data_IF_833498759784
#
_entry.id   IF_833498759784
#
_cell.length_a   1.000
_cell.length_b   1.000
_cell.length_c   1.000
_cell.angle_alpha   90.00
_cell.angle_beta   90.00
_cell.angle_gamma   90.00
#
_symmetry.space_group_name_H-M   'P 1'
#
loop_
_entity.id
_entity.type
_entity.pdbx_description
1 polymer ?
#
# COMPACT_ATOMS: atom_id res chain seq x y z
N UNK A 1 8.24 -3.20 -5.71
CA UNK A 1 7.72 -1.30 -4.97
C UNK A 1 6.44 -2.01 -3.97
N UNK A 2 6.74 -2.14 -2.72
CA UNK A 2 5.74 -2.45 -1.98
C UNK A 2 4.48 -1.15 -1.56
N UNK A 3 3.52 -1.38 -1.62
CA UNK A 3 2.56 -0.03 -1.74
C UNK A 3 1.51 -0.73 -0.61
N UNK A 4 0.79 0.29 0.36
CA UNK A 4 -0.25 0.38 1.10
C UNK A 4 -1.39 0.93 0.89
N UNK A 5 -2.52 0.46 1.13
CA UNK A 5 -4.40 1.22 0.85
C UNK A 5 -4.24 2.45 1.70
N UNK A 6 -3.47 2.38 2.65
CA UNK A 6 -4.49 3.37 3.75
C UNK A 6 -4.55 4.55 3.24
N UNK A 7 -3.87 5.41 2.05
CA UNK A 7 -4.02 6.50 1.71
C UNK A 7 -4.92 6.74 0.53
N UNK A 8 -5.68 5.54 -0.16
CA UNK A 8 -6.44 4.96 -0.78
C UNK A 8 -7.64 5.86 -0.94
N UNK A 9 -7.85 6.44 -1.45
CA UNK A 9 -9.87 6.98 -1.38
C UNK A 9 -10.35 5.59 -2.45
N UNK A 10 -10.17 5.33 -3.60
CA UNK A 10 -10.76 4.21 -4.26
C UNK A 10 -9.35 3.51 -4.70
N UNK A 11 -9.40 2.56 -5.52
CA UNK A 11 -8.73 1.79 -7.11
C UNK A 11 -9.67 1.21 -8.41
N UNK A 12 -9.25 2.27 -9.29
CA UNK A 12 -10.35 2.16 -10.20
C UNK A 12 -9.63 1.01 -11.36
N UNK A 13 -10.00 0.14 -11.87
CA UNK A 13 -9.55 -0.78 -12.31
C UNK A 13 -10.01 -0.74 -14.57
N UNK A 14 -9.49 -0.25 -15.01
CA UNK A 14 -10.09 0.00 -16.33
C UNK A 14 -9.37 -1.42 -17.22
N UNK A 15 -10.82 -2.06 -17.84
CA UNK A 15 -10.11 -3.10 -18.71
C UNK A 15 -10.33 -3.28 -20.43
N UNK A 16 -8.85 -3.55 -20.75
CA UNK A 16 -9.08 -3.14 -22.26
C UNK A 16 -7.73 -1.95 -22.79
N UNK A 17 -7.64 -1.92 -24.20
CA UNK A 17 -7.05 -1.21 -24.54
C UNK A 17 -7.41 0.31 -23.95
N UNK A 18 -6.56 1.12 -23.30
CA UNK A 18 -6.79 2.46 -22.27
C UNK A 18 -5.72 3.08 -22.89
N UNK A 19 -5.04 2.91 -24.12
CA UNK A 19 -3.90 3.55 -24.52
C UNK A 19 -4.56 5.07 -24.79
N UNK A 20 -5.22 5.04 -25.15
CA UNK A 20 -6.10 6.34 -25.81
C UNK A 20 -6.35 7.47 -24.72
N UNK A 21 -6.14 7.20 -23.29
CA UNK A 21 -6.39 7.84 -22.24
C UNK A 21 -4.56 7.91 -21.81
N UNK A 22 -4.14 6.79 -21.09
CA UNK A 22 -2.98 6.75 -20.75
C UNK A 22 -1.61 6.41 -21.48
N UNK A 23 -1.71 6.66 -22.74
CA UNK A 23 -0.37 6.36 -23.44
C UNK A 23 -0.45 4.60 -23.84
N UNK A 24 1.42 4.89 -24.22
CA UNK A 24 1.81 3.76 -24.83
C UNK A 24 1.75 2.44 -23.77
N UNK A 25 1.53 0.81 -24.34
CA UNK A 25 1.57 0.13 -23.16
C UNK A 25 0.53 -0.33 -22.02
N UNK A 26 -0.91 0.66 -22.24
CA UNK A 26 -2.05 -0.20 -21.60
C UNK A 26 -2.78 -0.59 -22.70
N UNK A 27 -2.17 -1.84 -23.31
CA UNK A 27 -2.77 -2.67 -24.18
C UNK A 27 -3.85 -3.46 -23.23
N UNK A 28 -3.40 -4.28 -22.01
CA UNK A 28 -4.23 -5.30 -21.11
C UNK A 28 -5.70 -4.65 -20.01
N UNK A 29 -4.77 -3.07 -20.08
CA UNK A 29 -5.86 -2.38 -19.13
C UNK A 29 -5.18 -1.08 -18.24
N UNK A 30 -5.00 -0.82 -17.68
CA UNK A 30 -4.76 0.08 -16.48
C UNK A 30 -5.54 0.42 -15.10
N UNK A 31 -4.55 0.31 -13.63
CA UNK A 31 -4.90 0.27 -12.47
C UNK A 31 -4.67 1.78 -12.22
N UNK A 32 -5.93 2.64 -11.77
CA UNK A 32 -5.47 4.24 -11.09
C UNK A 32 -5.98 3.64 -9.44
N UNK A 33 -4.95 4.54 -9.31
CA UNK A 33 -4.95 4.45 -7.38
C UNK A 33 -5.14 6.35 -7.13
N UNK A 34 -6.42 6.55 -6.71
CA UNK A 34 -6.62 7.94 -6.80
C UNK A 34 -6.74 8.29 -4.96
N UNK A 35 -5.53 9.06 -4.84
CA UNK A 35 -5.65 9.36 -3.13
C UNK A 35 -6.30 9.92 -2.50
N UNK A 36 -6.41 9.86 -0.79
CA UNK A 36 -7.31 10.36 -0.41
C UNK A 36 -7.00 12.03 -0.16
N UNK A 37 -7.90 13.10 -0.45
CA UNK A 37 -7.69 14.24 -0.30
C UNK A 37 -8.89 14.98 0.75
N UNK A 38 -7.93 16.46 1.19
CA UNK A 38 -9.27 16.81 1.98
C UNK A 38 -10.24 17.79 1.51
N UNK A 39 -11.02 17.67 2.19
CA UNK A 39 -12.51 17.71 2.17
C UNK A 39 -13.20 19.12 3.17
N UNK A 40 -14.44 19.52 2.82
CA UNK A 40 -14.21 20.63 3.97
C UNK A 40 -15.65 20.15 4.67
N UNK A 41 -14.87 19.31 5.64
CA UNK A 41 -16.11 18.43 6.07
C UNK A 41 -15.39 18.23 7.78
N UNK A 42 -15.69 17.47 8.94
CA UNK A 42 -14.85 16.72 9.92
C UNK A 42 -15.55 15.73 9.93
N UNK A 43 -13.95 14.62 9.80
CA UNK A 43 -14.36 13.24 9.98
C UNK A 43 -13.13 12.73 10.38
N UNK A 44 -13.33 11.51 11.01
CA UNK A 44 -12.24 10.77 11.51
C UNK A 44 -12.87 9.35 11.69
N UNK A 45 -11.68 8.38 11.37
CA UNK A 45 -11.59 7.00 11.21
C UNK A 45 -10.22 6.58 11.74
N UNK A 46 -10.98 5.57 12.71
CA UNK A 46 -10.19 4.37 13.49
C UNK A 46 -10.03 3.02 13.29
N UNK A 47 -9.27 2.61 12.46
CA UNK A 47 -9.32 1.12 12.26
C UNK A 47 -8.33 -0.06 13.31
N UNK A 48 -8.79 -0.85 13.48
CA UNK A 48 -8.11 -2.02 14.18
C UNK A 48 -8.27 -3.33 13.85
N UNK A 49 -7.57 -4.04 12.87
CA UNK A 49 -7.87 -4.80 13.09
C UNK A 49 -6.50 -6.28 13.56
N UNK A 50 -7.13 -7.27 14.30
CA UNK A 50 -6.27 -7.92 14.73
C UNK A 50 -6.49 -9.66 13.92
N UNK A 51 -5.50 -10.75 13.72
CA UNK A 51 -5.79 -11.92 13.14
C UNK A 51 -4.24 -12.45 13.62
N UNK A 52 -4.51 -13.67 12.82
CA UNK A 52 -3.63 -15.16 13.35
C UNK A 52 -2.08 -15.00 13.07
N UNK A 53 -1.13 -15.49 13.62
CA UNK A 53 -0.21 -14.79 13.72
C UNK A 53 0.25 -13.54 13.83
N UNK A 54 -0.01 -13.43 14.75
CA UNK A 54 0.40 -11.92 15.68
C UNK A 54 -0.11 -10.76 14.97
N UNK A 55 -1.48 -11.03 13.97
CA UNK A 55 -1.26 -10.00 12.74
C UNK A 55 -1.86 -8.74 13.82
N UNK A 56 -1.52 -7.26 13.69
CA UNK A 56 -2.07 -6.29 14.24
C UNK A 56 -1.73 -5.37 13.48
N UNK A 57 -2.80 -4.32 12.69
CA UNK A 57 -3.05 -3.29 12.09
C UNK A 57 -3.83 -2.47 12.36
N UNK A 58 -3.56 -1.09 12.12
CA UNK A 58 -3.93 -0.18 13.22
C UNK A 58 -3.89 1.20 11.82
N UNK A 59 -5.21 1.76 11.32
CA UNK A 59 -5.14 3.02 10.56
C UNK A 59 -5.75 3.94 11.05
N UNK A 60 -5.57 4.96 10.78
CA UNK A 60 -5.99 6.38 11.14
C UNK A 60 -6.30 7.26 10.01
N UNK A 61 -7.21 7.90 10.08
CA UNK A 61 -7.72 8.92 9.05
C UNK A 61 -8.22 10.51 10.11
N UNK A 62 -8.13 11.18 9.46
CA UNK A 62 -8.44 12.69 9.79
C UNK A 62 -8.64 13.63 8.98
N UNK A 63 -9.88 14.07 8.66
CA UNK A 63 -10.13 15.06 7.71
C UNK A 63 -10.65 16.34 8.49
N UNK A 64 -9.84 17.60 8.70
CA UNK A 64 -10.46 19.01 9.12
C UNK A 64 -11.18 19.98 8.35
N UNK A 65 -11.83 20.30 8.55
CA UNK A 65 -12.37 21.62 7.55
C UNK A 65 -11.42 22.82 8.67
N UNK A 66 -10.74 23.51 8.31
CA UNK A 66 -9.77 24.96 8.77
C UNK A 66 -10.03 26.35 8.26
N UNK A 67 -11.15 26.35 7.61
CA UNK A 67 -11.39 27.63 6.56
C UNK A 67 -12.80 27.41 6.24
N UNK A 68 -12.98 27.92 5.57
CA UNK A 68 -14.44 27.64 4.31
C UNK A 68 -13.87 27.63 3.26
N UNK A 69 -12.88 27.34 2.49
CA UNK A 69 -12.24 27.11 1.33
C UNK A 69 -11.28 26.41 1.64
N UNK A 70 -10.76 25.57 3.20
CA UNK A 70 -9.41 25.54 3.56
C UNK A 70 -9.81 23.98 4.03
N UNK A 71 -9.09 22.81 3.92
CA UNK A 71 -9.18 21.74 4.70
C UNK A 71 -7.87 21.11 4.98
N UNK A 72 -7.61 19.94 5.47
CA UNK A 72 -6.45 19.47 5.84
C UNK A 72 -6.74 17.55 6.43
N UNK A 73 -6.23 16.76 6.21
CA UNK A 73 -6.23 15.91 5.77
C UNK A 73 -5.45 14.85 6.28
N UNK A 74 -4.90 13.94 7.38
CA UNK A 74 -3.77 13.62 8.03
C UNK A 74 -4.34 11.93 7.93
N UNK A 75 -3.52 10.80 7.54
CA UNK A 75 -4.08 9.62 7.12
C UNK A 75 -2.50 8.81 7.72
N UNK A 76 -2.46 7.66 8.87
CA UNK A 76 -1.55 7.21 9.36
C UNK A 76 -1.69 5.34 8.98
N UNK A 77 -0.76 4.87 9.57
CA UNK A 77 -1.04 3.17 9.86
C UNK A 77 0.15 2.40 10.22
N UNK A 78 0.26 1.87 10.38
CA UNK A 78 1.03 0.72 10.76
C UNK A 78 0.48 -0.99 10.91
N UNK A 79 1.18 -1.42 10.97
CA UNK A 79 1.28 -3.06 10.58
C UNK A 79 2.03 -3.72 11.29
N UNK A 80 1.80 -5.24 11.66
CA UNK A 80 3.03 -5.83 12.52
C UNK A 80 2.26 -7.16 12.09
N UNK A 81 2.89 -8.51 11.61
CA UNK A 81 2.55 -10.01 11.58
C UNK A 81 4.10 -10.56 11.92
N UNK A 82 3.75 -11.77 12.12
CA UNK A 82 4.34 -13.02 12.33
C UNK A 82 4.05 -13.74 10.97
N UNK A 83 4.66 -14.06 9.97
CA UNK A 83 4.08 -14.82 8.75
C UNK A 83 3.85 -16.37 9.10
N UNK A 84 3.12 -16.96 9.44
CA UNK A 84 2.80 -18.24 9.52
C UNK A 84 3.93 -19.30 9.86
N UNK A 85 5.04 -18.53 11.09
CA UNK A 85 6.08 -19.11 11.77
C UNK A 85 7.06 -19.47 10.92
N UNK A 86 7.46 -19.25 9.64
CA UNK A 86 8.24 -19.49 9.05
C UNK A 86 9.97 -18.29 8.55
N UNK A 87 9.77 -17.46 9.52
CA UNK A 87 10.67 -16.49 9.88
C UNK A 87 10.48 -15.48 9.41
N UNK A 88 9.58 -14.92 8.37
CA UNK A 88 9.25 -13.90 7.95
C UNK A 88 8.05 -13.33 8.84
N UNK A 89 8.55 -11.82 8.70
CA UNK A 89 7.78 -10.87 9.67
C UNK A 89 7.07 -9.82 8.87
N UNK A 90 6.47 -9.12 9.03
CA UNK A 90 5.60 -7.73 8.09
C UNK A 90 6.19 -7.04 9.34
N UNK A 91 5.98 -5.56 8.99
CA UNK A 91 6.48 -4.48 9.95
C UNK A 91 6.62 -3.21 8.86
N UNK A 92 5.16 -2.72 8.66
CA UNK A 92 5.07 -1.47 7.87
C UNK A 92 4.65 -0.53 8.89
N UNK A 93 4.75 0.75 8.24
CA UNK A 93 4.26 2.04 8.97
C UNK A 93 4.23 2.65 7.71
N UNK A 94 3.13 4.24 7.79
CA UNK A 94 3.29 4.76 6.93
C UNK A 94 2.36 6.22 7.13
N UNK A 95 2.74 7.63 6.50
CA UNK A 95 1.81 8.56 7.13
C UNK A 95 2.05 9.40 5.75
N UNK A 96 0.25 10.23 5.73
CA UNK A 96 0.18 11.00 4.55
C UNK A 96 -0.21 12.20 5.32
N UNK A 97 -0.11 13.54 4.65
CA UNK A 97 -0.70 14.39 5.02
C UNK A 97 -1.08 15.22 3.84
N UNK A 98 -2.57 16.40 3.70
CA UNK A 98 -2.38 16.48 2.66
C UNK A 98 -3.47 17.93 3.22
N UNK A 99 -3.07 18.97 2.98
CA UNK A 99 -3.79 20.57 2.49
C UNK A 99 -4.48 20.93 1.28
N UNK A 100 -5.15 21.95 1.17
CA UNK A 100 -6.20 21.79 -0.07
C UNK A 100 -7.19 23.36 0.23
N UNK A 101 -6.67 24.42 -0.54
CA UNK A 101 -6.73 25.74 -0.63
C UNK A 101 -7.71 25.73 -1.74
N UNK A 102 -8.75 26.79 -1.38
CA UNK A 102 -9.65 27.51 -2.40
C UNK A 102 -10.53 26.32 -3.22
N UNK A 103 -10.59 25.69 -2.05
CA UNK A 103 -11.81 24.38 -2.51
C UNK A 103 -12.97 25.33 -3.20
N UNK A 104 -13.46 25.10 -4.27
CA UNK A 104 -14.64 25.71 -4.91
C UNK A 104 -14.74 27.31 -5.20
N UNK A 105 -13.69 27.50 -5.43
CA UNK A 105 -12.89 29.11 -5.85
C UNK A 105 -12.30 28.46 -7.21
N UNK A 106 -11.96 29.63 -7.92
CA UNK A 106 -11.44 29.73 -9.04
C UNK A 106 -10.31 29.21 -8.90
N UNK A 107 -9.64 29.37 -7.94
CA UNK A 107 -7.82 28.96 -7.95
C UNK A 107 -8.00 28.26 -6.41
N UNK A 108 -7.44 26.83 -6.95
CA UNK A 108 -7.42 26.02 -5.92
C UNK A 108 -6.39 25.31 -5.78
N UNK A 109 -5.71 25.19 -4.43
CA UNK A 109 -4.01 24.90 -4.42
C UNK A 109 -3.90 23.04 -3.34
N UNK A 110 -3.49 22.44 -3.78
CA UNK A 110 -3.08 21.31 -3.35
C UNK A 110 -1.75 21.05 -3.15
N UNK A 111 -1.75 20.95 -1.74
CA UNK A 111 -0.19 20.25 -1.49
C UNK A 111 -0.06 19.33 -0.40
N UNK A 112 0.50 17.84 -0.84
CA UNK A 112 0.61 16.52 0.27
C UNK A 112 1.75 15.74 0.19
N UNK A 113 2.47 15.48 0.92
CA UNK A 113 3.12 14.72 1.45
C UNK A 113 2.90 12.64 2.13
N UNK A 114 3.44 11.76 1.51
CA UNK A 114 3.07 10.43 1.77
C UNK A 114 4.71 9.82 2.30
N UNK A 115 4.44 9.15 3.04
CA UNK A 115 5.88 8.44 3.66
C UNK A 115 5.41 6.83 3.65
N UNK A 116 6.01 6.03 3.26
CA UNK A 116 5.77 4.52 3.79
C UNK A 116 6.63 4.05 3.88
N UNK A 117 7.33 2.89 4.78
CA UNK A 117 8.61 2.09 5.21
C UNK A 117 7.78 0.73 5.80
N UNK A 118 8.66 0.25 4.87
CA UNK A 118 8.75 -1.30 5.23
C UNK A 118 9.92 -2.12 5.79
N UNK A 119 9.73 -3.16 6.15
CA UNK A 119 10.87 -3.92 6.89
C UNK A 119 10.95 -5.05 7.13
N UNK A 120 10.44 -6.07 6.13
CA UNK A 120 9.81 -7.37 6.09
C UNK A 120 11.02 -8.74 6.12
N UNK A 121 10.46 -9.42 6.68
CA UNK A 121 11.13 -10.70 6.28
C UNK A 121 10.88 -11.30 5.07
N UNK A 122 11.78 -12.00 4.68
CA UNK A 122 11.77 -12.73 3.23
C UNK A 122 11.76 -14.36 3.30
N UNK A 123 10.20 -14.39 2.41
CA UNK A 123 10.51 -16.03 2.66
C UNK A 123 10.77 -16.31 1.09
N UNK A 124 11.47 -17.77 0.86
CA UNK A 124 12.15 -17.77 -0.30
C UNK A 124 10.88 -19.38 -0.75
N UNK A 125 10.02 -19.60 0.45
CA UNK A 125 9.31 -20.46 -0.44
C UNK A 125 10.22 -21.55 -0.08
N UNK A 126 9.18 -22.97 -0.32
CA UNK A 126 9.90 -24.36 -0.20
C UNK A 126 10.41 -25.06 -1.38
N UNK A 127 12.19 -25.05 -0.95
CA UNK A 127 12.14 -26.25 -2.02
C UNK A 127 11.24 -27.39 -2.64
N UNK A 128 11.26 -27.46 -4.15
CA UNK A 128 10.98 -27.91 -4.99
C UNK A 128 11.71 -29.25 -6.02
N UNK A 129 11.49 -30.21 -5.80
CA UNK A 129 12.44 -31.51 -6.71
C UNK A 129 11.91 -31.44 -8.21
N UNK A 130 12.57 -31.42 -9.01
CA UNK A 130 11.97 -31.78 -9.73
C UNK A 130 12.48 -33.32 -10.48
N UNK A 131 11.73 -34.17 -10.50
CA UNK A 131 11.55 -35.75 -11.02
C UNK A 131 11.30 -35.89 -12.02
N UNK A 132 11.06 -35.01 -13.16
CA UNK A 132 10.76 -35.15 -14.74
C UNK A 132 10.67 -33.97 -15.76
N UNK A 133 10.64 -33.81 -16.59
CA UNK A 133 10.42 -33.18 -17.20
C UNK A 133 9.29 -32.16 -17.37
N UNK A 134 8.37 -32.84 -16.86
CA UNK A 134 7.01 -32.19 -17.12
C UNK A 134 6.79 -30.93 -15.68
N UNK A 135 5.99 -30.23 -15.85
CA UNK A 135 5.51 -29.59 -14.71
C UNK A 135 4.92 -30.36 -13.76
N UNK A 136 4.18 -31.24 -13.72
CA UNK A 136 3.60 -32.43 -12.56
C UNK A 136 4.47 -33.10 -12.07
N UNK A 137 5.76 -33.03 -12.64
CA UNK A 137 7.07 -33.76 -12.22
C UNK A 137 7.72 -33.24 -10.71
N UNK A 138 7.08 -32.36 -10.27
CA UNK A 138 7.42 -31.15 -9.37
C UNK A 138 6.86 -32.13 -8.05
N UNK A 139 8.12 -32.09 -6.83
CA UNK A 139 7.51 -32.71 -6.04
C UNK A 139 8.00 -32.28 -4.51
N UNK A 140 7.54 -31.61 -3.31
CA UNK A 140 8.26 -31.64 -2.17
C UNK A 140 8.93 -32.08 -1.83
N UNK A 141 10.25 -31.75 -1.50
CA UNK A 141 11.25 -32.60 -0.38
C UNK A 141 10.59 -33.20 0.87
N UNK A 142 10.80 -34.77 0.83
CA UNK A 142 9.83 -35.67 1.48
C UNK A 142 10.71 -35.25 3.08
N UNK A 143 9.47 -34.75 4.23
CA UNK A 143 9.63 -34.65 5.31
C UNK A 143 9.65 -32.58 6.06
N UNK A 144 9.61 -32.22 4.62
CA UNK A 144 9.16 -30.27 4.67
C UNK A 144 8.53 -30.47 5.11
N UNK A 145 8.19 -29.61 7.07
CA UNK A 145 7.10 -28.59 7.20
C UNK A 145 6.59 -27.63 6.14
N UNK A 146 5.24 -27.46 6.50
CA UNK A 146 5.30 -26.14 5.38
C UNK A 146 5.50 -24.83 6.35
N UNK A 147 6.07 -24.91 7.43
CA UNK A 147 6.31 -23.97 8.23
C UNK A 147 8.09 -23.89 8.19
N UNK A 148 8.37 -24.27 7.85
CA UNK A 148 9.89 -24.51 7.43
C UNK A 148 10.87 -23.15 6.63
N UNK A 149 11.17 -22.35 6.81
CA UNK A 149 12.35 -21.33 6.85
C UNK A 149 13.47 -21.74 6.24
N UNK A 150 14.07 -21.33 5.29
CA UNK A 150 15.23 -21.79 4.23
C UNK A 150 16.04 -20.39 3.99
N UNK A 151 15.87 -19.50 4.38
CA UNK A 151 16.56 -18.05 4.43
C UNK A 151 17.78 -17.92 5.44
N UNK A 152 17.96 -16.80 6.12
CA UNK A 152 18.81 -16.71 6.82
C UNK A 152 18.01 -15.79 7.69
N UNK A 153 18.29 -15.85 9.20
CA UNK A 153 17.50 -14.48 9.92
C UNK A 153 17.78 -13.18 9.33
N UNK A 154 19.01 -13.01 9.11
CA UNK A 154 19.24 -11.34 8.81
C UNK A 154 18.36 -10.95 7.70
N UNK A 155 18.00 -11.93 6.66
CA UNK A 155 17.21 -11.33 5.30
C UNK A 155 15.96 -10.57 5.50
N UNK A 156 16.20 -9.27 5.07
CA UNK A 156 15.04 -8.33 5.08
C UNK A 156 14.61 -7.92 3.36
N UNK A 157 13.55 -7.51 3.34
CA UNK A 157 13.05 -6.65 2.79
C UNK A 157 12.44 -5.59 3.13
N UNK A 158 13.56 -4.23 2.77
CA UNK A 158 13.27 -2.78 3.24
C UNK A 158 13.28 -2.04 1.57
N UNK A 159 12.18 -1.13 1.83
CA UNK A 159 11.44 0.01 1.61
C UNK A 159 11.25 0.37 2.02
N UNK A 160 11.72 1.88 1.36
CA UNK A 160 10.84 3.45 1.80
C UNK A 160 10.12 3.86 0.72
N UNK A 161 9.51 4.66 0.68
CA UNK A 161 8.84 5.63 -0.68
C UNK A 161 8.44 7.16 0.36
N UNK A 162 9.13 8.02 -0.46
CA UNK A 162 8.65 9.23 -0.07
C UNK A 162 8.42 10.20 -1.25
N UNK A 163 6.94 10.58 -1.29
CA UNK A 163 6.80 11.54 -2.45
C UNK A 163 6.37 13.02 -2.06
N UNK A 164 6.00 13.80 -2.45
CA UNK A 164 5.18 15.45 -2.26
C UNK A 164 4.68 15.65 -3.59
N UNK A 165 3.31 16.06 -3.39
CA UNK A 165 2.70 16.61 -4.55
C UNK A 165 2.00 18.02 -4.25
N UNK A 166 2.48 18.85 -5.40
CA UNK A 166 2.14 20.16 -5.60
C UNK A 166 0.92 19.68 -6.79
N UNK A 167 -0.18 20.52 -6.69
CA UNK A 167 -1.48 20.68 -7.58
C UNK A 167 -1.94 22.19 -7.37
N UNK A 168 -2.36 22.83 -8.52
CA UNK A 168 -2.82 23.96 -9.01
C UNK A 168 -3.82 23.64 -9.91
N UNK A 169 -5.32 23.92 -9.48
CA UNK A 169 -6.70 23.83 -10.70
C UNK A 169 -6.77 25.20 -10.88
N UNK A 170 -7.24 25.76 -12.28
CA UNK A 170 -7.73 27.08 -12.41
C UNK A 170 -8.96 26.57 -13.02
N UNK A 171 -10.39 27.39 -12.40
CA UNK A 171 -11.24 27.09 -13.38
C UNK A 171 -12.00 28.15 -14.03
#
# INVERSE_FOLDING_TARGET
>A
YDRDTFNLDRMEVLRGSASMLFGRGSTGGAINQVSKLPRLVDEGEVDVALGSWNYKRATVDVNKAVGESTAVRVTGMATKADNNGAGSSINKHGIAAAIRTGIGEEHELMASVYYLRNRNGVNYGLPWLTTGPKPEDRASLPGLKPQAFYGMSSDRNHGEASMLTLGHVWR
#
